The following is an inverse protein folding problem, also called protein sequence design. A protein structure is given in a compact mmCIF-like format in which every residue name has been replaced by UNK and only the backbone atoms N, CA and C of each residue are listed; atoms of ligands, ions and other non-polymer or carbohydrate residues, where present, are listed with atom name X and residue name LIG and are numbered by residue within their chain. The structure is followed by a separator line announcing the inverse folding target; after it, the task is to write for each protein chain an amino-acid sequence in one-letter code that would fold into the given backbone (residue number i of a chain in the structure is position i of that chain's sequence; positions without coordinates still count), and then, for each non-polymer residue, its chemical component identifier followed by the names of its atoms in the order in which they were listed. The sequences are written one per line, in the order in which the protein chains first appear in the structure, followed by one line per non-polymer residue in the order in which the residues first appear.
data_IF_359573112649
#
_entry.id   IF_359573112649
#
_cell.length_a   1.000
_cell.length_b   1.000
_cell.length_c   1.000
_cell.angle_alpha   90.00
_cell.angle_beta   90.00
_cell.angle_gamma   90.00
#
_symmetry.space_group_name_H-M   'P 1'
#
loop_
_entity.id
_entity.type
_entity.pdbx_description
1 polymer ?
#
# COMPACT_ATOMS: atom_id res chain seq x y z
N UNK A 1 -6.52 2.06 -24.62
CA UNK A 1 -7.09 1.40 -23.70
C UNK A 1 -8.21 0.49 -24.67
N UNK A 2 -8.14 -0.64 -23.63
CA UNK A 2 -9.04 -1.49 -24.50
C UNK A 2 -10.37 -1.33 -24.34
N UNK A 3 -11.38 -0.65 -23.04
CA UNK A 3 -12.54 -0.15 -23.15
C UNK A 3 -13.12 0.99 -23.11
N UNK A 4 -12.64 1.94 -23.73
CA UNK A 4 -12.70 2.88 -24.41
C UNK A 4 -12.45 4.35 -22.73
N UNK A 5 -12.04 4.02 -21.50
CA UNK A 5 -11.41 4.93 -20.69
C UNK A 5 -10.49 5.46 -20.88
N UNK A 6 -10.25 6.79 -20.83
CA UNK A 6 -8.91 7.83 -20.82
C UNK A 6 -8.39 7.83 -19.25
N UNK A 7 -7.41 7.47 -19.05
CA UNK A 7 -7.03 7.50 -17.73
C UNK A 7 -5.31 7.85 -17.55
N UNK A 8 -5.13 8.64 -16.58
CA UNK A 8 -3.80 9.09 -16.39
C UNK A 8 -3.35 9.45 -14.55
N UNK A 9 -1.82 8.83 -14.61
CA UNK A 9 -1.26 8.92 -13.04
C UNK A 9 -0.74 9.97 -12.88
N UNK A 10 -1.70 10.60 -11.76
CA UNK A 10 -1.16 11.43 -10.85
C UNK A 10 0.13 11.39 -9.93
N UNK A 11 0.73 11.88 -9.74
CA UNK A 11 1.79 11.57 -8.14
C UNK A 11 2.46 13.17 -8.20
N UNK A 12 2.35 13.00 -6.57
CA UNK A 12 3.08 14.05 -5.53
C UNK A 12 4.57 13.50 -5.51
N UNK A 13 5.66 14.47 -5.42
CA UNK A 13 6.58 14.13 -4.56
C UNK A 13 6.46 13.83 -2.98
N UNK A 14 6.76 12.62 -2.65
CA UNK A 14 6.72 12.49 -0.83
C UNK A 14 7.85 12.46 0.05
N UNK A 15 7.92 13.31 0.98
CA UNK A 15 8.93 13.89 1.66
C UNK A 15 8.78 12.94 2.74
N UNK A 16 9.72 12.11 3.14
CA UNK A 16 9.49 11.68 5.02
C UNK A 16 10.63 12.29 5.90
N UNK A 17 11.25 13.02 5.33
CA UNK A 17 13.11 13.27 5.89
C UNK A 17 12.46 14.28 7.48
N UNK A 18 11.61 14.31 7.62
CA UNK A 18 10.58 14.67 9.29
C UNK A 18 9.58 14.61 8.98
N UNK A 19 9.09 14.60 10.77
CA UNK A 19 7.80 14.19 11.10
C UNK A 19 6.86 15.42 10.11
N UNK A 20 7.30 16.85 10.14
CA UNK A 20 6.68 17.63 9.42
C UNK A 20 6.34 17.66 7.90
N UNK A 21 7.90 17.06 7.43
CA UNK A 21 7.27 17.11 6.22
C UNK A 21 6.26 15.85 5.92
N UNK A 22 5.91 15.07 6.48
CA UNK A 22 5.38 14.02 6.34
C UNK A 22 3.85 14.68 6.26
N UNK A 23 3.41 15.26 6.81
CA UNK A 23 2.33 16.19 7.21
C UNK A 23 2.39 16.90 6.03
N UNK A 24 3.33 17.75 5.07
CA UNK A 24 3.14 18.50 4.54
C UNK A 24 2.80 17.77 3.37
N UNK A 25 3.33 16.70 2.96
CA UNK A 25 3.02 15.40 1.42
C UNK A 25 1.44 15.28 1.70
N UNK A 26 1.23 15.32 2.87
CA UNK A 26 -0.22 14.43 3.45
C UNK A 26 -1.27 15.64 3.00
N UNK A 27 -0.60 17.07 3.22
CA UNK A 27 -1.72 18.24 3.45
C UNK A 27 -1.53 18.45 1.58
N UNK A 28 -0.71 18.47 0.89
CA UNK A 28 -0.44 18.44 -0.55
C UNK A 28 -1.48 17.97 -1.26
N UNK A 29 -1.40 16.74 -1.00
CA UNK A 29 -2.60 15.92 -1.65
C UNK A 29 -4.27 16.28 -1.00
N UNK A 30 -4.11 16.84 -0.03
CA UNK A 30 -6.13 17.57 0.61
C UNK A 30 -6.02 18.53 -0.35
N UNK A 31 -5.11 19.07 -0.86
CA UNK A 31 -5.18 20.82 -1.36
C UNK A 31 -5.23 20.51 -2.95
N UNK A 32 -4.86 19.35 -3.70
CA UNK A 32 -5.22 19.12 -5.22
C UNK A 32 -6.32 18.80 -5.40
N UNK A 33 -6.73 19.46 -6.74
CA UNK A 33 -7.94 19.94 -7.21
C UNK A 33 -8.11 18.84 -8.63
N UNK A 34 -8.58 17.84 -8.13
CA UNK A 34 -8.54 16.46 -9.42
C UNK A 34 -10.48 16.57 -9.93
N UNK A 35 -10.49 17.97 -9.87
CA UNK A 35 -12.66 18.16 -10.41
C UNK A 35 -12.42 18.03 -11.86
N UNK A 36 -11.32 19.05 -12.43
CA UNK A 36 -10.97 19.00 -13.94
C UNK A 36 -9.49 18.71 -14.36
N UNK A 37 -9.33 18.43 -15.80
CA UNK A 37 -8.16 18.79 -16.66
C UNK A 37 -8.06 18.63 -17.67
N UNK A 38 -7.61 19.64 -18.17
CA UNK A 38 -7.48 20.68 -19.06
C UNK A 38 -8.92 20.96 -19.99
N UNK A 39 -9.74 21.24 -18.95
CA UNK A 39 -10.92 22.25 -19.04
C UNK A 39 -11.75 20.81 -19.04
N UNK A 40 -11.94 19.51 -18.74
CA UNK A 40 -12.98 18.52 -18.97
C UNK A 40 -12.99 17.80 -17.41
N UNK A 41 -14.30 17.58 -16.89
CA UNK A 41 -14.67 16.95 -16.03
C UNK A 41 -13.68 15.48 -16.04
N UNK A 42 -13.34 15.48 -14.94
CA UNK A 42 -12.93 14.12 -14.01
C UNK A 42 -13.82 13.15 -13.35
N UNK A 43 -14.47 12.47 -14.30
CA UNK A 43 -14.92 11.35 -13.85
C UNK A 43 -14.92 10.42 -12.39
N UNK A 44 -13.77 10.31 -12.07
CA UNK A 44 -13.27 9.14 -11.21
C UNK A 44 -11.83 9.29 -10.55
N UNK A 45 -11.58 9.09 -9.41
CA UNK A 45 -10.33 9.49 -9.03
C UNK A 45 -9.98 8.04 -7.93
N UNK A 46 -9.12 6.93 -8.48
CA UNK A 46 -8.73 5.82 -7.94
C UNK A 46 -7.98 6.24 -6.86
N UNK A 47 -7.55 6.43 -6.01
CA UNK A 47 -6.59 6.63 -4.96
C UNK A 47 -5.82 5.18 -4.12
N UNK A 48 -4.94 5.46 -4.13
CA UNK A 48 -3.90 4.02 -3.92
C UNK A 48 -3.25 3.71 -2.77
N UNK A 49 -2.59 4.90 -1.83
CA UNK A 49 -1.68 4.72 -0.64
C UNK A 49 -1.81 5.88 -0.30
N UNK A 50 -1.14 5.45 1.05
CA UNK A 50 -0.71 7.34 1.63
C UNK A 50 0.35 7.99 0.60
N UNK A 51 0.13 8.82 0.92
CA UNK A 51 -0.87 9.91 0.91
C UNK A 51 -1.78 9.95 0.01
N UNK A 52 -1.56 9.82 -1.30
CA UNK A 52 -2.90 10.36 -2.41
C UNK A 52 -4.16 9.66 -2.07
N UNK A 53 -4.40 9.08 -1.00
CA UNK A 53 -6.55 8.86 -0.35
C UNK A 53 -6.55 10.16 -0.05
N UNK A 54 -5.96 11.26 0.64
CA UNK A 54 -6.32 12.29 0.75
C UNK A 54 -7.09 13.37 -0.29
N UNK A 55 -6.57 12.84 -1.34
CA UNK A 55 -7.33 13.93 -2.56
C UNK A 55 -8.60 14.08 -2.31
N UNK A 56 -9.49 15.06 -2.28
CA UNK A 56 -10.70 15.23 -2.54
C UNK A 56 -10.94 15.14 -3.78
N UNK A 57 -12.22 14.22 -4.05
CA UNK A 57 -13.10 14.22 -4.93
C UNK A 57 -14.84 13.39 -5.02
N UNK A 58 -15.61 13.91 -5.55
CA UNK A 58 -16.93 13.76 -4.93
C UNK A 58 -17.38 11.93 -5.64
N UNK A 59 -16.40 11.84 -6.73
CA UNK A 59 -16.33 10.28 -6.83
C UNK A 59 -15.57 9.46 -6.91
N UNK A 60 -14.59 9.67 -5.14
CA UNK A 60 -13.32 8.92 -4.91
C UNK A 60 -13.56 7.31 -4.75
N UNK A 61 -12.83 6.85 -5.12
CA UNK A 61 -12.73 5.92 -5.01
C UNK A 61 -11.51 5.09 -4.32
N UNK A 62 -11.08 4.39 -3.33
CA UNK A 62 -9.99 4.46 -2.94
C UNK A 62 -9.83 2.56 -2.71
N UNK A 63 -8.77 1.96 -3.63
CA UNK A 63 -7.94 0.36 -3.88
C UNK A 63 -6.89 0.61 -3.42
N UNK A 64 -7.06 0.69 -2.20
CA UNK A 64 -5.72 0.48 -0.80
C UNK A 64 -4.38 -0.16 -0.84
N UNK A 65 -3.81 0.20 -1.17
CA UNK A 65 -2.11 -0.56 -1.36
C UNK A 65 -1.69 -1.09 -0.06
N UNK A 66 -1.69 0.12 0.47
CA UNK A 66 -1.53 0.48 2.34
C UNK A 66 -1.73 1.40 2.56
N UNK A 67 -1.94 1.69 4.29
CA UNK A 67 -2.13 2.94 5.04
C UNK A 67 -0.27 3.69 4.97
N UNK A 68 0.07 4.71 6.00
CA UNK A 68 1.26 4.97 6.48
C UNK A 68 1.95 3.71 7.46
N UNK A 69 2.59 2.75 7.13
CA UNK A 69 2.52 1.25 8.06
C UNK A 69 3.19 1.63 8.92
N UNK A 70 4.05 2.32 8.95
CA UNK A 70 5.09 3.46 10.10
C UNK A 70 4.20 3.46 11.56
N UNK A 71 3.38 3.67 11.48
CA UNK A 71 2.21 4.31 12.80
C UNK A 71 1.36 3.32 12.87
N UNK A 72 1.16 2.00 11.98
CA UNK A 72 0.04 0.68 11.95
C UNK A 72 0.86 -0.46 12.32
N UNK A 73 0.81 -0.78 11.47
CA UNK A 73 1.56 -2.52 11.73
C UNK A 73 3.19 -2.43 12.14
N UNK A 74 3.62 -1.44 11.50
CA UNK A 74 5.37 -1.34 11.70
C UNK A 74 5.48 -0.65 13.09
N UNK A 75 4.81 -0.14 13.87
CA UNK A 75 4.89 0.28 15.26
C UNK A 75 5.46 -0.53 16.05
N UNK A 76 6.35 0.12 16.73
CA UNK A 76 7.66 -0.80 17.79
C UNK A 76 8.23 -1.31 17.24
N UNK A 77 8.35 -2.09 15.72
CA UNK A 77 9.33 -3.02 15.36
C UNK A 77 10.61 -1.91 14.48
N UNK A 78 11.40 -2.66 15.06
CA UNK A 78 12.49 -2.33 13.58
C UNK A 78 12.56 -1.57 12.57
N UNK A 79 11.50 -1.95 11.79
CA UNK A 79 11.21 -1.42 10.70
C UNK A 79 10.36 0.14 10.50
N UNK A 80 9.83 0.73 11.94
CA UNK A 80 9.57 1.82 11.94
C UNK A 80 10.55 3.01 12.75
N UNK A 81 10.16 4.20 11.17
CA UNK A 81 11.37 5.92 12.26
C UNK A 81 10.39 6.09 13.29
N UNK A 82 9.25 5.82 13.46
CA UNK A 82 8.33 6.70 14.84
C UNK A 82 8.66 5.15 16.14
N UNK A 83 8.96 6.33 17.29
CA UNK A 83 9.60 6.11 18.41
C UNK A 83 8.72 6.25 19.27
N UNK A 84 9.19 6.62 20.35
CA UNK A 84 8.36 6.95 21.52
C UNK A 84 8.54 8.92 22.03
N UNK A 85 9.56 9.40 20.95
CA UNK A 85 9.37 11.17 21.05
C UNK A 85 7.99 11.54 20.76
N UNK A 86 7.73 12.81 21.94
CA UNK A 86 6.31 13.51 21.81
C UNK A 86 5.74 13.52 20.28
N UNK A 87 7.24 14.21 19.58
CA UNK A 87 6.55 14.35 18.17
C UNK A 87 6.12 13.31 17.27
N UNK A 88 6.46 12.59 17.22
CA UNK A 88 5.68 11.31 16.90
C UNK A 88 4.46 10.60 17.33
N UNK A 89 4.38 10.80 18.44
CA UNK A 89 3.25 10.54 19.10
C UNK A 89 2.21 11.76 18.42
N UNK A 90 2.47 12.82 18.60
CA UNK A 90 1.53 14.21 17.91
C UNK A 90 1.58 13.56 15.90
N UNK A 91 2.13 13.25 15.55
CA UNK A 91 2.51 13.02 14.04
C UNK A 91 1.21 11.84 13.59
N UNK A 92 1.76 10.42 14.69
CA UNK A 92 0.47 9.72 14.38
C UNK A 92 -0.29 10.03 14.38
N UNK A 93 -1.21 10.74 15.26
CA UNK A 93 -2.49 11.31 15.97
C UNK A 93 -2.76 12.38 15.13
N UNK A 94 -2.05 13.13 14.43
CA UNK A 94 -2.74 13.88 13.20
C UNK A 94 -3.24 13.16 12.02
N UNK A 95 -2.09 12.12 11.35
CA UNK A 95 -1.84 11.06 10.54
C UNK A 95 -3.44 9.93 10.60
N UNK A 96 -3.31 9.53 11.83
CA UNK A 96 -4.26 9.02 12.16
C UNK A 96 -6.02 9.60 11.92
N UNK A 97 -5.93 11.04 12.29
CA UNK A 97 -7.42 11.47 12.04
C UNK A 97 -7.31 11.78 10.14
N UNK A 98 -6.19 12.44 9.63
CA UNK A 98 -6.33 12.17 8.33
C UNK A 98 -6.93 10.87 7.47
N UNK A 99 -6.30 9.90 7.64
CA UNK A 99 -6.46 8.88 7.43
C UNK A 99 -8.09 7.97 7.29
N UNK A 100 -8.27 8.30 8.68
CA UNK A 100 -9.92 8.24 9.10
C UNK A 100 -11.15 9.15 8.17
N UNK A 101 -10.57 10.42 8.06
CA UNK A 101 -11.77 10.83 7.44
C UNK A 101 -11.15 10.98 5.89
N UNK A 102 -10.08 10.64 5.64
CA UNK A 102 -9.68 10.49 4.12
C UNK A 102 -9.90 9.26 3.30
N UNK A 103 -10.10 8.15 4.01
CA UNK A 103 -10.15 6.70 3.71
C UNK A 103 -12.08 6.66 3.77
N UNK A 104 -12.82 7.55 5.36
CA UNK A 104 -14.25 7.30 5.38
C UNK A 104 -14.98 8.41 3.95
N UNK A 105 -14.76 9.19 3.82
CA UNK A 105 -15.12 9.42 2.38
C UNK A 105 -15.15 8.63 1.06
N UNK A 106 -14.80 7.89 1.33
CA UNK A 106 -14.42 7.09 -0.42
C UNK A 106 -16.02 6.61 -0.35
N UNK A 107 -16.13 7.03 -1.85
CA UNK A 107 -18.04 6.51 -2.17
C UNK A 107 -17.95 5.00 -2.37
N UNK A 108 -16.58 4.32 -2.56
CA UNK A 108 -15.94 3.15 -2.33
C UNK A 108 -14.55 2.41 -2.01
N UNK A 109 -14.55 1.31 -1.20
CA UNK A 109 -13.46 0.93 -1.05
C UNK A 109 -12.96 -0.46 -1.23
N UNK A 110 -11.95 -0.47 -2.02
CA UNK A 110 -11.32 -1.80 -2.34
C UNK A 110 -9.82 -2.06 -1.78
N UNK A 111 -9.57 -2.88 -1.29
CA UNK A 111 -7.98 -3.72 -0.86
C UNK A 111 -6.95 -4.44 -2.01
N UNK A 112 -6.24 -4.49 -2.45
CA UNK A 112 -5.13 -5.43 -2.82
C UNK A 112 -5.10 -6.84 -2.64
N UNK A 113 -5.66 -6.85 -1.27
CA UNK A 113 -5.68 -8.37 -0.53
C UNK A 113 -6.59 -8.43 0.74
N UNK A 114 -6.69 -9.81 1.03
CA UNK A 114 -7.76 -9.55 2.24
C UNK A 114 -7.02 -9.12 3.38
N UNK A 115 -5.55 -9.37 3.35
CA UNK A 115 -4.70 -9.13 4.66
C UNK A 115 -4.77 -7.47 4.45
N UNK A 116 -4.60 -6.89 3.57
CA UNK A 116 -4.69 -5.49 3.92
C UNK A 116 -6.19 -4.89 4.12
N UNK A 117 -7.52 -5.49 3.73
CA UNK A 117 -8.53 -5.05 4.15
C UNK A 117 -8.41 -5.49 5.83
N UNK A 118 -8.14 -6.31 6.42
CA UNK A 118 -8.24 -6.65 7.94
C UNK A 118 -7.44 -5.93 8.65
N UNK A 119 -6.36 -4.93 8.07
CA UNK A 119 -6.13 -4.09 8.62
C UNK A 119 -6.70 -3.06 8.78
N UNK A 120 -7.62 -2.61 7.33
CA UNK A 120 -8.23 -1.06 7.38
C UNK A 120 -9.38 -1.08 8.67
N UNK A 121 -9.80 -2.66 8.93
CA UNK A 121 -10.73 -2.66 9.53
C UNK A 121 -10.70 -3.03 10.49
N UNK A 122 -9.41 -3.30 11.34
CA UNK A 122 -8.57 -3.49 12.40
C UNK A 122 -8.15 -1.91 12.72
N UNK A 123 -7.72 -1.27 12.22
CA UNK A 123 -7.00 0.21 12.25
C UNK A 123 -8.15 1.09 12.34
N UNK A 124 -8.61 1.44 11.28
CA UNK A 124 -9.89 1.94 10.82
C UNK A 124 -11.41 2.04 11.38
N UNK A 125 -11.60 0.91 11.32
CA UNK A 125 -12.83 0.37 11.56
C UNK A 125 -13.79 1.01 10.46
N UNK A 126 -13.29 0.84 9.26
CA UNK A 126 -13.67 0.41 8.23
C UNK A 126 -13.43 -0.44 7.28
N UNK A 127 -14.38 -1.19 6.49
CA UNK A 127 -14.39 -2.15 5.32
C UNK A 127 -13.83 -1.74 4.17
N UNK A 128 -13.06 -2.51 3.81
CA UNK A 128 -12.92 -2.45 2.27
C UNK A 128 -13.29 -4.14 1.22
N UNK A 129 -13.57 -3.64 0.31
CA UNK A 129 -13.74 -5.49 -0.35
C UNK A 129 -12.39 -5.95 -1.02
N UNK A 130 -11.88 -6.99 -0.90
CA UNK A 130 -10.28 -7.37 -1.49
C UNK A 130 -10.92 -7.54 -3.10
N UNK A 131 -10.06 -6.70 -3.62
CA UNK A 131 -10.04 -6.78 -5.18
C UNK A 131 -8.38 -6.91 -5.57
N UNK A 132 -7.69 -8.35 -5.79
CA UNK A 132 -6.73 -8.59 -5.82
C UNK A 132 -5.88 -7.72 -7.16
N UNK A 133 -4.93 -7.26 -7.39
CA UNK A 133 -4.61 -6.66 -8.72
C UNK A 133 -4.22 -7.72 -9.67
N UNK A 134 -4.45 -7.75 -10.86
CA UNK A 134 -4.18 -8.97 -12.26
C UNK A 134 -2.52 -8.44 -12.04
N UNK A 135 -2.10 -9.71 -12.28
CA UNK A 135 -0.62 -10.21 -12.69
C UNK A 135 -0.06 -9.61 -13.88
N UNK A 136 0.70 -8.93 -14.21
CA UNK A 136 1.23 -8.27 -15.45
C UNK A 136 1.55 -8.97 -15.95
N UNK A 137 1.83 -10.35 -16.14
CA UNK A 137 2.18 -11.56 -17.30
C UNK A 137 0.68 -12.04 -17.48
N UNK A 138 -0.24 -12.12 -16.89
CA UNK A 138 -1.48 -12.68 -16.68
C UNK A 138 -1.39 -14.10 -17.86
N UNK A 139 -1.73 -12.93 -19.32
CA UNK A 139 -1.83 -13.95 -20.75
C UNK A 139 -0.58 -14.47 -20.90
N UNK A 140 0.89 -14.54 -20.09
CA UNK A 140 1.48 -15.50 -20.34
C UNK A 140 2.38 -16.49 -19.21
N UNK A 141 1.51 -16.39 -17.95
CA UNK A 141 1.05 -17.24 -17.07
C UNK A 141 0.64 -18.98 -17.28
N UNK A 142 1.27 -19.83 -17.01
CA UNK A 142 0.81 -21.47 -17.39
C UNK A 142 0.89 -22.33 -16.23
N UNK A 143 0.11 -23.04 -15.55
CA UNK A 143 0.47 -23.99 -14.97
C UNK A 143 0.95 -25.23 -15.53
N UNK A 144 2.40 -25.72 -15.28
CA UNK A 144 3.14 -26.54 -15.49
C UNK A 144 3.30 -27.59 -14.61
N UNK A 145 4.33 -29.22 -14.95
CA UNK A 145 4.42 -29.90 -13.76
C UNK A 145 5.67 -29.46 -12.75
N UNK A 146 5.57 -29.67 -11.73
CA UNK A 146 6.18 -29.35 -10.04
C UNK A 146 7.30 -29.90 -10.54
N UNK A 147 8.05 -28.77 -10.11
CA UNK A 147 9.39 -29.71 -10.00
C UNK A 147 9.84 -29.94 -8.52
N UNK A 148 11.10 -30.97 -8.25
CA UNK A 148 11.60 -30.80 -6.85
C UNK A 148 12.17 -29.51 -6.73
N UNK A 149 12.00 -28.65 -6.24
CA UNK A 149 12.70 -27.64 -5.42
C UNK A 149 11.37 -26.50 -4.80
N UNK A 150 11.88 -25.72 -3.96
CA UNK A 150 11.49 -24.27 -3.53
C UNK A 150 11.94 -23.67 -4.03
N UNK A 151 10.91 -22.44 -4.60
CA UNK A 151 10.96 -21.41 -5.26
C UNK A 151 11.16 -20.04 -4.30
N UNK A 152 11.56 -19.12 -4.18
CA UNK A 152 11.64 -17.82 -4.00
C UNK A 152 11.92 -16.99 -4.60
N UNK A 153 11.30 -15.66 -4.45
CA UNK A 153 11.60 -14.99 -5.88
C UNK A 153 11.17 -13.12 -4.66
N UNK A 154 12.42 -12.39 -5.07
CA UNK A 154 12.07 -11.15 -4.29
C UNK A 154 13.53 -10.23 -4.18
N UNK A 155 13.84 -8.48 -3.69
CA UNK A 155 14.59 -8.07 -3.32
C UNK A 155 14.96 -8.76 -2.40
N UNK A 156 16.34 -8.45 -2.11
CA UNK A 156 17.38 -8.86 -1.01
C UNK A 156 17.64 -7.70 0.26
N UNK A 157 15.87 -7.85 0.57
CA UNK A 157 15.92 -7.16 1.67
C UNK A 157 15.51 -7.98 3.50
N UNK A 158 16.16 -7.77 4.15
CA UNK A 158 15.71 -7.62 5.51
C UNK A 158 13.82 -8.45 5.63
N UNK A 159 13.46 -7.62 5.22
CA UNK A 159 11.45 -7.48 5.25
C UNK A 159 11.32 -8.87 4.21
N UNK A 160 12.21 -9.31 3.66
CA UNK A 160 11.77 -10.71 2.26
C UNK A 160 11.81 -11.89 3.54
N UNK A 161 12.98 -11.96 4.75
CA UNK A 161 13.38 -12.84 5.20
C UNK A 161 13.77 -13.99 4.66
N UNK A 162 14.52 -13.73 3.40
CA UNK A 162 15.41 -15.04 3.00
C UNK A 162 16.46 -15.37 3.91
N UNK A 163 16.79 -15.20 5.30
CA UNK A 163 17.55 -15.48 6.11
C UNK A 163 16.87 -16.70 6.89
N UNK A 164 15.32 -16.65 6.62
CA UNK A 164 14.68 -17.56 7.42
C UNK A 164 14.26 -18.52 6.88
N UNK A 165 14.01 -18.57 5.46
CA UNK A 165 14.23 -19.91 4.52
C UNK A 165 15.40 -20.64 4.45
N UNK A 166 16.66 -19.57 4.11
CA UNK A 166 18.04 -20.36 4.49
C UNK A 166 18.08 -21.51 5.74
N UNK A 167 17.85 -20.68 6.91
CA UNK A 167 17.81 -21.37 7.89
C UNK A 167 17.10 -22.84 8.56
N UNK A 168 15.49 -22.26 7.96
CA UNK A 168 15.01 -23.82 7.66
C UNK A 168 15.57 -24.60 6.55
N UNK A 169 15.90 -23.93 5.66
CA UNK A 169 16.42 -25.64 4.68
C UNK A 169 17.50 -26.43 5.25
N UNK A 170 18.32 -25.89 6.28
CA UNK A 170 19.71 -25.88 7.08
C UNK A 170 18.83 -26.94 7.99
N UNK A 171 17.78 -26.62 8.77
CA UNK A 171 17.17 -27.34 9.98
C UNK A 171 16.42 -28.32 9.58
N UNK A 172 16.33 -28.64 8.78
CA UNK A 172 15.05 -28.96 7.74
C UNK A 172 15.72 -30.98 7.69
N UNK A 173 17.31 -30.51 7.30
CA UNK A 173 17.98 -31.72 7.11
C UNK A 173 17.87 -32.17 5.58
N UNK A 174 17.31 -30.89 4.51
CA UNK A 174 16.45 -31.94 3.31
C UNK A 174 17.42 -31.41 2.16
N UNK A 175 17.89 -32.47 1.26
CA UNK A 175 18.30 -32.74 -0.38
C UNK A 175 17.67 -31.65 -1.07
N UNK A 176 16.85 -30.88 -0.67
CA UNK A 176 15.48 -29.82 -1.51
C UNK A 176 16.21 -28.85 -2.22
N UNK A 177 16.56 -29.05 -3.52
CA UNK A 177 16.84 -27.90 -4.08
C UNK A 177 16.33 -26.69 -3.81
N UNK A 178 16.88 -25.53 -4.15
CA UNK A 178 16.06 -23.73 -3.43
C UNK A 178 16.69 -23.07 -4.51
N UNK A 179 15.89 -22.35 -5.11
CA UNK A 179 16.30 -21.28 -5.85
C UNK A 179 15.25 -19.90 -5.67
N UNK A 180 16.67 -18.94 -5.28
CA UNK A 180 16.17 -17.93 -4.88
C UNK A 180 16.38 -16.54 -6.12
N UNK A 181 15.44 -15.80 -6.29
CA UNK A 181 15.45 -15.00 -7.77
C UNK A 181 15.28 -13.49 -7.32
#
# INVERSE_FOLDING_TARGET
MRRGHQAEIVSLPFNWSSRLNIIQSALAWRLVDLTTAAGEPIDLVIATRFPSYLVRHPRKVVWLIHQFRQIYELKGTRFSDFGERPEDAETEKILRQFDQRALGEARARFSISRNTADRLARFNRLEAEPLYPPPALGGRLRSGDHGDYLFSAGRLDPMKRFDLLLRALAAARSSVRCVIA
#
